data_IF_567650635500
#
_entry.id   IF_567650635500
#
_cell.length_a   1.000
_cell.length_b   1.000
_cell.length_c   1.000
_cell.angle_alpha   90.00
_cell.angle_beta   90.00
_cell.angle_gamma   90.00
#
_symmetry.space_group_name_H-M   'P 1'
#
loop_
_entity.id
_entity.type
_entity.pdbx_description
1 polymer ?
#
# COMPACT_ATOMS: atom_id res chain seq x y z
N UNK A 1 18.34 18.12 -9.65
CA UNK A 1 18.54 16.21 -9.23
C UNK A 1 16.97 16.56 -8.62
N UNK A 2 16.19 15.85 -8.96
CA UNK A 2 15.19 14.68 -7.86
C UNK A 2 15.71 14.46 -6.58
N UNK A 3 15.81 15.04 -5.22
CA UNK A 3 16.03 14.54 -4.31
C UNK A 3 15.07 13.15 -3.77
N UNK A 4 14.38 12.71 -4.75
CA UNK A 4 13.54 11.91 -4.32
C UNK A 4 13.66 10.29 -5.24
N UNK A 5 14.33 9.90 -4.93
CA UNK A 5 15.26 8.37 -5.50
C UNK A 5 14.93 7.92 -4.65
N UNK A 6 14.45 7.44 -3.14
CA UNK A 6 14.28 6.57 -2.67
C UNK A 6 12.35 6.51 -3.05
N UNK A 7 11.52 4.87 -2.52
CA UNK A 7 10.62 4.95 -2.53
C UNK A 7 10.21 3.99 -0.96
N UNK A 8 8.69 4.24 -0.18
CA UNK A 8 8.04 3.60 0.28
C UNK A 8 6.73 3.53 -0.61
N UNK A 9 6.42 2.27 -0.02
CA UNK A 9 5.25 1.30 -0.41
C UNK A 9 4.34 0.69 0.35
N UNK A 10 3.23 1.33 0.44
CA UNK A 10 2.31 0.63 1.00
C UNK A 10 1.07 -0.48 0.26
N UNK A 11 1.60 -1.76 0.93
CA UNK A 11 1.07 -2.99 0.33
C UNK A 11 -0.33 -3.35 0.56
N UNK A 12 -1.03 -4.01 0.24
CA UNK A 12 -2.15 -4.39 0.70
C UNK A 12 -2.58 -5.20 -0.23
N UNK A 13 -3.12 -6.53 0.47
CA UNK A 13 -4.17 -7.76 0.21
C UNK A 13 -5.10 -7.58 0.13
N UNK A 14 -6.13 -7.12 -0.53
CA UNK A 14 -7.26 -7.35 -0.08
C UNK A 14 -7.95 -8.20 0.31
N UNK A 15 -9.39 -7.79 1.08
CA UNK A 15 -9.77 -8.65 2.03
C UNK A 15 -10.66 -9.92 0.46
N UNK A 16 -11.23 -10.83 0.66
CA UNK A 16 -11.33 -11.53 -0.46
C UNK A 16 -13.11 -11.68 -0.92
N UNK A 17 -13.98 -10.77 0.24
CA UNK A 17 -14.96 -10.37 0.17
C UNK A 17 -15.42 -9.01 -0.86
N UNK A 18 -14.31 -8.49 -0.71
CA UNK A 18 -14.19 -6.89 -1.43
C UNK A 18 -13.48 -6.98 -2.77
N UNK A 19 -13.32 -8.38 -3.69
CA UNK A 19 -12.34 -8.28 -4.70
C UNK A 19 -13.80 -8.65 -5.36
N UNK A 20 -14.16 -8.01 -6.68
CA UNK A 20 -15.50 -8.30 -7.69
C UNK A 20 -15.01 -10.28 -8.10
N UNK A 21 -16.68 -11.11 -8.09
CA UNK A 21 -16.41 -12.30 -8.24
C UNK A 21 -15.58 -12.30 -9.61
N UNK A 22 -15.61 -11.67 -10.82
CA UNK A 22 -15.19 -11.41 -11.71
C UNK A 22 -13.95 -11.22 -12.27
N UNK A 23 -13.16 -11.20 -10.99
CA UNK A 23 -11.77 -10.30 -11.11
C UNK A 23 -11.16 -11.59 -10.15
N UNK A 24 -11.82 -12.36 -9.20
CA UNK A 24 -11.02 -13.09 -8.22
C UNK A 24 -10.23 -14.28 -9.18
N UNK A 25 -10.17 -14.63 -10.47
CA UNK A 25 -9.62 -15.62 -11.30
C UNK A 25 -8.13 -14.87 -12.28
N UNK A 26 -7.96 -13.31 -11.93
CA UNK A 26 -7.42 -12.54 -12.40
C UNK A 26 -6.40 -12.15 -11.49
N UNK A 27 -6.74 -12.21 -10.18
CA UNK A 27 -5.79 -11.44 -9.29
C UNK A 27 -4.53 -13.20 -8.47
N UNK A 28 -3.98 -12.65 -7.68
CA UNK A 28 -3.13 -13.56 -6.96
C UNK A 28 -3.95 -15.09 -6.50
N UNK A 29 -3.48 -16.27 -6.77
CA UNK A 29 -4.09 -17.35 -6.07
C UNK A 29 -4.48 -16.96 -4.75
N UNK A 30 -5.28 -17.54 -3.64
CA UNK A 30 -5.62 -17.15 -2.53
C UNK A 30 -6.35 -18.56 -2.32
N UNK A 31 -5.80 -19.01 -0.83
CA UNK A 31 -6.39 -19.99 -0.07
C UNK A 31 -7.34 -19.21 0.78
N UNK A 32 -8.31 -19.91 0.34
CA UNK A 32 -9.56 -19.39 1.56
C UNK A 32 -9.28 -19.86 3.23
N UNK A 33 -8.68 -20.92 3.49
CA UNK A 33 -8.41 -21.41 4.59
C UNK A 33 -7.24 -20.56 5.13
N UNK A 34 -6.41 -19.96 4.56
CA UNK A 34 -5.56 -18.78 4.96
C UNK A 34 -6.25 -17.82 5.58
N UNK A 35 -6.30 -17.42 6.57
CA UNK A 35 -6.76 -16.25 7.37
C UNK A 35 -6.65 -14.63 6.78
N UNK A 36 -5.27 -14.92 6.43
CA UNK A 36 -4.94 -13.43 5.72
C UNK A 36 -5.25 -13.16 4.71
N UNK A 37 -5.88 -14.77 3.59
CA UNK A 37 -6.71 -14.60 2.53
C UNK A 37 -7.88 -13.87 3.14
N UNK A 38 -8.92 -14.15 3.90
CA UNK A 38 -9.80 -14.04 4.46
C UNK A 38 -10.08 -12.25 4.97
N UNK A 39 -9.46 -12.14 5.69
CA UNK A 39 -9.39 -10.80 6.53
C UNK A 39 -8.53 -9.50 5.74
N UNK A 40 -7.70 -9.92 4.88
CA UNK A 40 -6.87 -8.84 4.06
C UNK A 40 -5.55 -8.97 5.07
N UNK A 41 -4.20 -8.41 4.70
CA UNK A 41 -2.84 -7.91 4.80
C UNK A 41 -2.85 -6.54 4.94
N UNK A 42 -1.65 -5.98 5.67
CA UNK A 42 -1.16 -4.96 5.08
C UNK A 42 0.26 -4.65 5.64
N UNK A 43 1.12 -4.46 4.46
CA UNK A 43 2.09 -4.40 5.25
C UNK A 43 3.10 -3.28 4.13
N UNK A 44 4.12 -2.87 4.41
CA UNK A 44 5.12 -1.72 3.90
C UNK A 44 6.21 -2.17 3.03
N UNK A 45 6.72 -1.83 1.94
CA UNK A 45 8.36 -1.79 1.41
C UNK A 45 9.24 -0.47 1.44
N UNK A 46 10.41 -0.52 1.52
CA UNK A 46 10.86 0.63 1.56
C UNK A 46 12.07 0.41 0.38
N UNK A 47 12.20 0.84 -0.69
CA UNK A 47 13.27 0.84 -1.71
C UNK A 47 13.93 1.82 -1.89
N UNK A 48 15.59 1.60 -1.81
CA UNK A 48 16.87 2.35 -1.56
C UNK A 48 17.23 3.31 -3.09
N UNK A 49 17.72 4.04 -3.48
CA UNK A 49 18.42 4.31 -4.47
C UNK A 49 18.83 3.69 -5.66
N UNK A 50 19.30 2.56 -5.10
CA UNK A 50 19.76 1.57 -6.09
C UNK A 50 18.98 0.06 -6.33
N UNK A 51 17.53 0.60 -6.00
CA UNK A 51 16.60 0.28 -6.58
C UNK A 51 15.90 -1.61 -6.16
N UNK A 52 16.64 -1.83 -4.70
CA UNK A 52 16.75 -2.66 -3.53
C UNK A 52 15.71 -2.24 -2.90
N UNK A 53 14.66 -3.75 -2.97
CA UNK A 53 13.68 -3.12 -1.83
C UNK A 53 13.41 -4.01 -0.49
N UNK A 54 13.42 -3.47 0.67
CA UNK A 54 12.84 -4.78 1.90
C UNK A 54 11.42 -4.16 2.44
N UNK A 55 10.60 -5.20 2.84
CA UNK A 55 9.42 -5.01 2.97
C UNK A 55 9.38 -5.65 4.71
N UNK A 56 7.74 -5.15 5.01
CA UNK A 56 8.27 -5.28 6.70
C UNK A 56 6.66 -5.03 7.23
N UNK A 57 6.20 -6.26 7.85
CA UNK A 57 4.60 -6.54 8.03
C UNK A 57 4.54 -6.85 9.71
N UNK A 58 3.33 -7.11 10.52
CA UNK A 58 3.19 -7.23 11.37
C UNK A 58 2.04 -8.13 11.77
N UNK A 59 2.48 -9.37 12.33
CA UNK A 59 1.64 -10.49 12.50
C UNK A 59 1.66 -10.51 14.03
N UNK A 60 0.20 -11.44 14.40
CA UNK A 60 0.90 -11.96 16.12
C UNK A 60 1.01 -13.23 15.73
N UNK A 61 2.64 -13.48 16.39
CA UNK A 61 2.83 -15.03 16.62
C UNK A 61 1.96 -15.83 16.52
N UNK A 62 0.76 -16.66 16.99
CA UNK A 62 0.38 -17.64 17.80
C UNK A 62 -0.32 -17.72 16.15
N UNK A 63 -0.49 -16.17 14.95
CA UNK A 63 -0.89 -16.68 13.93
C UNK A 63 0.26 -17.47 12.60
N UNK A 64 1.47 -17.19 13.09
CA UNK A 64 2.58 -17.53 11.63
C UNK A 64 2.85 -19.01 12.21
N UNK A 65 2.84 -19.61 10.90
CA UNK A 65 3.32 -21.49 11.08
C UNK A 65 4.56 -20.89 11.54
N UNK A 66 4.34 -22.51 12.32
CA UNK A 66 5.52 -23.07 13.70
C UNK A 66 6.02 -22.15 14.73
N UNK A 67 4.95 -21.27 14.99
CA UNK A 67 4.75 -19.95 15.81
C UNK A 67 3.71 -20.29 16.96
N UNK A 68 2.91 -21.95 16.70
CA UNK A 68 2.34 -22.47 17.03
C UNK A 68 1.76 -22.15 18.67
N UNK A 69 3.50 -22.25 19.12
CA UNK A 69 3.18 -22.33 20.85
C UNK A 69 1.92 -21.26 21.31
N UNK A 70 0.93 -21.13 21.12
CA UNK A 70 -0.20 -20.74 21.70
C UNK A 70 -1.39 -21.33 21.58
N UNK A 71 -1.82 -21.80 22.81
CA UNK A 71 -3.50 -22.81 22.87
C UNK A 71 -3.88 -22.40 21.92
N UNK A 72 -4.96 -23.47 21.25
CA UNK A 72 -6.17 -23.46 20.41
C UNK A 72 -7.33 -22.52 20.77
N UNK A 73 -7.46 -22.38 22.29
CA UNK A 73 -8.71 -21.02 22.47
C UNK A 73 -7.68 -19.99 22.19
N UNK A 74 -6.28 -19.66 22.81
CA UNK A 74 -6.27 -18.53 22.37
C UNK A 74 -5.74 -18.03 20.80
N UNK A 75 -5.83 -18.83 20.48
CA UNK A 75 -5.83 -18.53 18.72
C UNK A 75 -7.08 -17.80 18.54
N UNK A 76 -8.26 -18.13 18.51
CA UNK A 76 -9.65 -17.76 18.84
C UNK A 76 -9.76 -16.03 19.31
N UNK A 77 -8.78 -15.41 19.70
CA UNK A 77 -8.65 -14.04 20.54
C UNK A 77 -8.41 -13.29 19.45
N UNK A 78 -8.78 -13.21 18.14
CA UNK A 78 -8.94 -12.34 16.96
C UNK A 78 -9.56 -11.66 17.31
N UNK A 79 -10.98 -11.64 17.78
CA UNK A 79 -11.48 -10.73 18.18
C UNK A 79 -11.59 -10.41 19.79
N UNK A 80 -11.06 -10.87 20.65
CA UNK A 80 -10.36 -10.18 21.80
C UNK A 80 -9.81 -8.64 21.93
N UNK A 81 -9.77 -8.09 23.20
CA UNK A 81 -9.57 -6.90 23.29
C UNK A 81 -7.79 -7.05 23.83
N UNK A 82 -7.45 -8.95 23.94
CA UNK A 82 -6.45 -8.88 24.05
C UNK A 82 -5.03 -8.43 23.52
N UNK A 83 -4.13 -8.11 24.04
CA UNK A 83 -2.40 -7.53 23.50
C UNK A 83 -1.50 -9.08 23.35
N UNK A 84 -1.66 -9.71 22.28
CA UNK A 84 -0.67 -10.79 22.30
C UNK A 84 0.63 -10.62 21.99
N UNK A 85 1.69 -11.46 21.45
CA UNK A 85 3.22 -11.06 21.39
C UNK A 85 2.97 -11.18 19.84
N UNK A 86 4.04 -10.08 19.39
CA UNK A 86 3.81 -9.60 17.50
C UNK A 86 4.72 -9.68 17.07
N UNK A 87 5.09 -10.34 15.87
CA UNK A 87 6.07 -10.50 15.30
C UNK A 87 6.20 -9.49 13.83
N UNK A 88 7.32 -8.88 13.71
CA UNK A 88 7.75 -8.20 12.40
C UNK A 88 8.75 -9.08 11.83
N UNK A 89 7.89 -9.23 10.42
CA UNK A 89 8.14 -10.03 9.48
C UNK A 89 8.92 -9.37 8.29
N UNK A 90 10.40 -10.10 7.69
CA UNK A 90 10.32 -9.97 6.28
C UNK A 90 9.04 -10.06 5.33
N UNK A 91 8.40 -9.40 4.87
CA UNK A 91 7.28 -9.27 3.82
C UNK A 91 7.62 -10.38 1.80
N UNK A 92 8.68 -10.47 1.85
CA UNK A 92 9.35 -10.68 0.95
C UNK A 92 8.19 -11.61 0.02
N UNK A 93 7.76 -11.49 -1.02
CA UNK A 93 7.10 -12.16 -1.99
C UNK A 93 5.54 -12.55 -1.43
N UNK A 94 5.66 -11.96 -0.10
CA UNK A 94 3.80 -11.84 0.42
C UNK A 94 2.59 -11.07 -0.99
N UNK A 95 1.84 -12.31 -1.03
CA UNK A 95 1.10 -11.52 -2.40
C UNK A 95 0.50 -10.49 -2.06
N UNK A 96 0.27 -9.13 -3.14
CA UNK A 96 -0.77 -8.33 -2.54
C UNK A 96 -0.98 -7.59 -4.26
N UNK A 97 -2.58 -7.08 -4.10
CA UNK A 97 -3.01 -6.66 -5.18
C UNK A 97 -3.70 -5.39 -5.24
N UNK A 98 -3.49 -4.60 -4.47
CA UNK A 98 -2.84 -2.98 -4.11
C UNK A 98 -2.18 -2.42 -3.75
N UNK A 99 -1.81 -1.33 -4.31
CA UNK A 99 -0.34 -0.53 -3.51
C UNK A 99 -0.38 0.75 -3.82
N UNK A 100 0.16 1.43 -2.79
CA UNK A 100 0.53 2.74 -2.73
C UNK A 100 2.08 3.75 -3.12
N UNK A 101 2.42 3.87 -3.87
CA UNK A 101 4.06 4.49 -3.88
C UNK A 101 3.78 5.80 -3.95
N UNK A 102 4.95 5.94 -2.84
CA UNK A 102 5.75 7.22 -2.38
C UNK A 102 6.99 7.36 -3.09
N UNK A 103 7.35 9.01 -3.69
CA UNK A 103 8.71 9.05 -4.18
C UNK A 103 8.60 10.21 -2.36
N UNK A 104 10.05 9.46 -1.83
CA UNK A 104 10.32 9.79 -0.91
C UNK A 104 12.05 10.06 -0.84
N UNK A 105 12.42 11.22 -0.04
CA UNK A 105 14.02 11.31 0.43
C UNK A 105 14.85 10.06 1.13
N UNK A 106 15.91 10.61 0.69
CA UNK A 106 17.45 9.44 1.79
C UNK A 106 16.43 9.81 3.29
N UNK A 107 16.83 10.86 4.05
CA UNK A 107 16.06 11.54 5.11
C UNK A 107 14.67 10.69 5.67
N UNK A 108 14.05 10.85 4.47
CA UNK A 108 12.60 10.09 4.64
C UNK A 108 12.27 8.40 4.91
N UNK A 109 13.35 8.00 3.74
CA UNK A 109 13.66 6.80 3.50
C UNK A 109 14.16 6.03 5.01
N UNK A 110 15.75 7.01 5.86
CA UNK A 110 16.41 6.42 6.67
C UNK A 110 15.13 6.36 8.26
N UNK A 111 14.13 7.51 8.22
CA UNK A 111 13.20 7.64 9.25
C UNK A 111 12.52 6.13 9.32
N UNK A 112 12.13 5.53 8.42
CA UNK A 112 10.87 5.15 8.17
C UNK A 112 11.25 3.54 8.69
N UNK A 113 12.66 3.10 8.04
CA UNK A 113 14.01 2.18 8.23
C UNK A 113 14.11 2.46 9.98
N UNK A 114 14.68 2.70 10.60
CA UNK A 114 14.66 3.11 11.81
C UNK A 114 13.68 2.19 12.33
N UNK A 115 12.82 2.78 11.91
CA UNK A 115 11.40 2.66 13.02
C UNK A 115 11.15 1.03 12.81
N UNK A 116 11.36 0.88 11.55
CA UNK A 116 11.08 -0.79 11.26
C UNK A 116 11.98 -1.85 11.99
N UNK A 117 13.48 -1.34 11.70
CA UNK A 117 14.49 -2.10 12.44
C UNK A 117 14.45 -1.84 14.27
N UNK A 118 13.91 -1.08 14.43
CA UNK A 118 13.76 -1.02 16.02
C UNK A 118 12.71 -2.19 16.53
N UNK A 119 11.63 -2.10 15.32
CA UNK A 119 10.17 -2.78 16.08
C UNK A 119 10.94 -4.40 15.27
N UNK A 120 11.71 -4.49 14.82
CA UNK A 120 11.94 -5.79 14.62
C UNK A 120 12.82 -6.29 15.78
N UNK A 121 13.67 -5.57 16.38
CA UNK A 121 14.35 -6.03 17.63
C UNK A 121 13.53 -6.64 18.98
N UNK A 122 12.38 -5.09 18.86
CA UNK A 122 11.57 -5.48 19.64
C UNK A 122 9.82 -5.20 18.79
N UNK A 123 9.51 -5.96 19.16
CA UNK A 123 8.09 -6.49 18.28
C UNK A 123 7.06 -5.79 19.07
N UNK A 124 6.10 -4.87 18.61
CA UNK A 124 5.12 -4.42 19.76
C UNK A 124 4.35 -5.85 19.51
N UNK A 125 3.25 -5.69 20.63
CA UNK A 125 2.44 -6.64 20.91
C UNK A 125 1.16 -6.30 20.23
N UNK A 126 0.79 -7.65 19.66
CA UNK A 126 -0.74 -7.51 18.30
C UNK A 126 -2.14 -7.24 19.03
N UNK A 127 -2.27 -6.57 18.75
CA UNK A 127 -4.31 -6.62 18.84
C UNK A 127 -4.99 -6.27 17.82
N UNK A 128 -6.05 -7.01 17.11
CA UNK A 128 -6.79 -6.78 15.61
C UNK A 128 -7.13 -5.59 15.86
N UNK A 129 -7.64 -4.98 16.75
CA UNK A 129 -8.40 -3.43 16.80
C UNK A 129 -7.52 -1.81 17.01
N UNK A 130 -6.41 -2.47 17.60
CA UNK A 130 -5.59 -1.31 18.28
C UNK A 130 -3.91 -1.04 18.23
N UNK A 131 -3.65 -2.32 17.45
CA UNK A 131 -2.11 -2.43 16.70
C UNK A 131 -1.99 -3.79 15.98
N UNK A 132 -2.26 -3.54 14.50
CA UNK A 132 -2.26 -4.66 13.81
C UNK A 132 -1.61 -4.60 13.16
N UNK A 133 -1.45 -4.72 12.03
CA UNK A 133 -0.82 -4.78 10.23
C UNK A 133 -1.20 -3.15 10.04
N UNK A 134 -2.26 -2.76 9.48
CA UNK A 134 -2.33 -2.19 9.58
C UNK A 134 -2.20 -0.20 9.99
N UNK A 135 -2.28 -0.39 11.34
CA UNK A 135 -1.56 0.57 11.94
C UNK A 135 0.00 0.48 12.65
N UNK A 136 0.46 -0.55 12.23
CA UNK A 136 1.62 -0.82 12.12
C UNK A 136 2.51 -0.25 11.16
N UNK A 137 2.15 -0.47 9.47
CA UNK A 137 1.96 0.14 8.44
C UNK A 137 2.02 1.88 8.34
N UNK A 138 0.57 2.09 9.06
CA UNK A 138 0.23 3.42 8.70
C UNK A 138 1.71 4.11 10.04
N UNK A 139 1.81 3.89 11.30
CA UNK A 139 2.88 4.03 12.13
C UNK A 139 4.13 4.46 11.47
N UNK A 140 4.91 3.53 10.67
CA UNK A 140 5.77 3.09 10.06
C UNK A 140 5.98 4.46 9.14
N UNK A 141 5.35 4.52 7.85
CA UNK A 141 5.19 5.62 7.03
C UNK A 141 4.93 7.20 7.34
N UNK A 142 4.23 7.19 8.38
CA UNK A 142 4.14 8.50 8.79
C UNK A 142 5.14 9.15 9.48
N UNK A 143 6.32 8.53 9.76
CA UNK A 143 7.59 8.87 10.32
C UNK A 143 8.48 9.62 9.19
N UNK A 144 7.99 8.97 7.51
CA UNK A 144 8.59 10.23 6.84
C UNK A 144 7.56 11.46 6.27
N UNK A 145 6.31 11.71 7.65
CA UNK A 145 5.37 12.91 7.31
C UNK A 145 4.53 12.43 5.79
N UNK A 146 4.15 11.13 5.54
CA UNK A 146 3.31 10.89 4.03
C UNK A 146 2.01 11.04 4.33
N UNK A 147 1.41 11.54 3.34
CA UNK A 147 0.07 11.67 3.44
C UNK A 147 -0.44 10.30 2.92
N UNK A 148 -1.19 9.58 4.13
CA UNK A 148 -1.92 8.43 4.04
C UNK A 148 -3.15 8.34 3.73
N UNK A 149 -3.86 7.19 2.76
CA UNK A 149 -5.36 7.63 3.11
C UNK A 149 -6.11 7.45 4.26
N UNK A 150 -7.28 8.31 4.17
CA UNK A 150 -7.89 8.39 5.95
C UNK A 150 -8.53 7.17 6.13
N UNK A 151 -8.16 6.91 7.26
CA UNK A 151 -9.11 5.65 7.77
C UNK A 151 -9.83 6.05 8.87
N UNK A 152 -11.10 4.73 8.79
CA UNK A 152 -12.28 5.34 9.78
C UNK A 152 -11.77 3.86 10.60
N UNK A 153 -12.16 4.34 11.95
CA UNK A 153 -12.10 3.14 12.83
C UNK A 153 -13.39 1.93 12.41
N UNK A 154 -12.92 0.60 12.25
CA UNK A 154 -11.57 -0.14 12.89
C UNK A 154 -11.04 0.23 11.96
N UNK A 155 -10.01 0.05 11.99
CA UNK A 155 -8.23 0.06 10.83
C UNK A 155 -8.16 -1.21 10.36
N UNK A 156 -8.78 -1.79 9.71
CA UNK A 156 -8.88 -2.72 8.72
C UNK A 156 -8.21 -2.97 7.62
N UNK A 157 -7.47 -3.86 6.62
CA UNK A 157 -7.09 -3.57 5.62
C UNK A 157 -7.97 -3.47 4.71
N UNK A 158 -9.51 -3.48 4.47
CA UNK A 158 -10.39 -3.26 3.81
C UNK A 158 -10.73 -1.85 3.90
N UNK A 159 -10.73 -1.40 5.24
CA UNK A 159 -10.61 0.53 4.92
C UNK A 159 -9.32 0.92 4.11
N UNK A 160 -8.14 0.57 4.52
CA UNK A 160 -7.00 0.54 3.14
C UNK A 160 -7.06 0.20 1.79
N UNK A 161 -7.52 -0.71 1.69
CA UNK A 161 -8.25 -1.09 0.28
C UNK A 161 -8.95 0.50 -0.44
N UNK A 162 -10.25 0.43 0.35
CA UNK A 162 -11.16 1.68 0.02
C UNK A 162 -10.60 3.05 0.23
N UNK A 163 -9.62 3.17 1.05
CA UNK A 163 -8.70 4.69 0.10
C UNK A 163 -8.02 4.52 -0.24
N UNK A 164 -6.95 3.44 -1.17
CA UNK A 164 -6.44 3.44 -2.61
C UNK A 164 -7.28 3.68 -3.20
N UNK A 165 -8.58 2.80 -3.22
CA UNK A 165 -9.34 3.06 -4.75
C UNK A 165 -9.97 3.90 -5.12
N UNK A 166 -10.13 4.92 -3.78
CA UNK A 166 -11.10 6.51 -3.58
C UNK A 166 -9.92 7.23 -4.42
N UNK A 167 -8.45 7.15 -4.00
CA UNK A 167 -6.99 8.13 -4.50
C UNK A 167 -7.37 7.57 -5.95
N UNK A 168 -6.89 6.82 -6.63
CA UNK A 168 -6.99 5.73 -7.51
C UNK A 168 -7.84 6.81 -8.43
N UNK A 169 -9.36 6.38 -7.69
CA UNK A 169 -9.85 6.94 -8.75
C UNK A 169 -9.90 8.73 -8.82
N UNK A 170 -9.64 9.13 -7.87
CA UNK A 170 -9.70 10.86 -7.81
C UNK A 170 -8.23 11.20 -8.91
N UNK A 171 -7.32 10.42 -8.91
CA UNK A 171 -5.96 11.08 -9.63
C UNK A 171 -6.53 10.54 -11.56
N UNK A 172 -7.45 9.44 -11.60
CA UNK A 172 -7.77 9.23 -12.63
C UNK A 172 -8.71 10.70 -13.46
N UNK A 173 -9.43 10.51 -12.15
CA UNK A 173 -10.52 11.93 -12.43
C UNK A 173 -9.43 13.30 -12.69
N UNK A 174 -8.68 13.88 -11.55
CA UNK A 174 -7.82 14.54 -12.25
C UNK A 174 -6.85 14.82 -13.54
N UNK A 175 -6.45 13.52 -13.99
CA UNK A 175 -6.05 13.28 -15.57
C UNK A 175 -6.77 13.27 -16.26
N UNK A 176 -7.41 13.26 -16.38
CA UNK A 176 -8.87 13.52 -17.05
C UNK A 176 -9.10 14.77 -17.24
N UNK A 177 -9.25 15.93 -16.37
CA UNK A 177 -9.38 17.39 -16.67
C UNK A 177 -8.36 17.70 -16.91
N UNK A 178 -6.95 17.49 -16.45
CA UNK A 178 -5.77 17.81 -17.10
C UNK A 178 -5.94 17.80 -18.72
N UNK A 179 -5.99 16.41 -18.82
CA UNK A 179 -6.08 15.92 -20.55
C UNK A 179 -6.90 16.98 -21.46
N UNK A 180 -8.32 16.75 -20.88
CA UNK A 180 -9.31 18.45 -20.99
C UNK A 180 -8.66 19.75 -21.25
N UNK A 181 -8.28 19.88 -20.17
CA UNK A 181 -7.71 21.73 -20.37
C UNK A 181 -6.37 21.46 -21.01
N UNK A 182 -5.37 20.64 -21.26
CA UNK A 182 -4.48 20.57 -21.86
C UNK A 182 -4.71 20.75 -23.76
N UNK A 183 -6.30 20.00 -23.98
CA UNK A 183 -6.81 19.90 -25.36
C UNK A 183 -7.36 21.20 -25.61
N UNK A 184 -7.99 21.91 -24.87
CA UNK A 184 -8.45 22.93 -25.16
C UNK A 184 -7.52 24.13 -24.49
N UNK A 185 -6.15 23.91 -24.00
CA UNK A 185 -5.36 25.06 -24.15
C UNK A 185 -4.67 24.85 -25.65
N UNK A 186 -4.65 23.63 -26.23
CA UNK A 186 -4.18 23.77 -27.49
C UNK A 186 -4.99 24.01 -28.86
N UNK A 187 -6.05 23.88 -28.50
CA UNK A 187 -7.48 24.58 -29.19
C UNK A 187 -7.44 26.03 -29.38
N UNK A 188 -7.17 26.56 -28.42
CA UNK A 188 -7.13 28.12 -28.38
C UNK A 188 -5.62 28.84 -28.05
N UNK A 189 -4.55 27.94 -28.36
CA UNK A 189 -3.05 28.07 -28.69
C UNK A 189 -2.74 28.51 -30.03
N UNK A 190 -3.58 28.54 -31.08
CA UNK A 190 -3.60 28.32 -32.48
C UNK A 190 -3.01 29.78 -32.75
N UNK A 191 -3.51 30.72 -31.23
CA UNK A 191 -2.52 32.08 -31.97
C UNK A 191 -1.32 31.96 -30.82
N UNK A 192 -0.69 31.44 -30.00
CA UNK A 192 0.28 30.88 -29.30
C UNK A 192 0.70 29.65 -29.58
N UNK A 193 1.60 29.15 -29.63
CA UNK A 193 2.21 27.92 -29.59
C UNK A 193 2.99 27.75 -28.67
N UNK A 194 1.96 27.20 -27.18
CA UNK A 194 2.99 26.63 -26.10
C UNK A 194 3.15 25.42 -26.79
N UNK A 195 4.93 25.42 -26.08
CA UNK A 195 5.55 24.03 -26.81
C UNK A 195 4.60 22.94 -26.12
N UNK A 196 4.65 21.33 -26.39
CA UNK A 196 4.29 20.16 -25.56
C UNK A 196 5.35 20.07 -24.23
N UNK A 197 6.66 20.38 -24.63
CA UNK A 197 7.44 20.46 -23.69
C UNK A 197 6.97 21.45 -22.26
N UNK A 198 6.56 22.97 -22.41
CA UNK A 198 6.07 23.46 -21.57
C UNK A 198 4.80 22.70 -20.74
N UNK A 199 4.34 22.60 -21.59
CA UNK A 199 2.89 21.56 -20.91
C UNK A 199 3.39 20.57 -19.50
N UNK A 200 3.85 19.89 -20.59
CA UNK A 200 4.60 18.42 -19.70
C UNK A 200 5.06 19.28 -18.23
N UNK A 201 6.54 19.71 -18.72
CA UNK A 201 7.15 20.41 -17.37
C UNK A 201 6.57 21.18 -16.62
N UNK A 202 4.90 21.60 -16.72
CA UNK A 202 4.03 22.39 -16.28
C UNK A 202 3.38 21.23 -15.32
N UNK A 203 3.46 20.32 -15.15
CA UNK A 203 2.72 18.64 -14.77
C UNK A 203 3.44 18.90 -13.35
N UNK A 204 2.64 19.46 -12.27
CA UNK A 204 3.01 18.62 -10.75
C UNK A 204 3.76 17.82 -11.18
N UNK A 205 4.82 17.29 -9.80
CA UNK A 205 5.79 15.80 -10.61
C UNK A 205 4.82 14.87 -9.50
N UNK A 206 4.36 13.82 -9.99
CA UNK A 206 3.85 12.67 -9.37
C UNK A 206 4.65 12.11 -7.73
N UNK A 207 3.95 12.60 -6.90
CA UNK A 207 4.31 12.46 -5.37
C UNK A 207 3.71 11.00 -4.90
N UNK A 208 3.03 10.68 -5.57
CA UNK A 208 2.11 9.56 -4.96
C UNK A 208 1.73 8.89 -6.12
N UNK A 209 1.44 7.24 -6.09
CA UNK A 209 0.66 6.45 -7.01
C UNK A 209 -0.26 5.42 -6.10
N UNK A 210 -1.13 5.59 -6.90
CA UNK A 210 -2.08 4.58 -6.52
C UNK A 210 -2.15 3.35 -7.46
N UNK A 211 -1.85 2.10 -7.21
CA UNK A 211 -2.41 0.78 -8.40
C UNK A 211 -3.73 0.17 -7.63
N UNK A 212 -4.87 0.19 -7.87
CA UNK A 212 -6.05 -0.72 -7.46
C UNK A 212 -6.01 -2.05 -8.28
N UNK A 213 -6.67 -3.26 -7.91
CA UNK A 213 -6.71 -4.38 -8.79
C UNK A 213 -7.35 -4.11 -9.65
N UNK A 214 -8.17 -3.04 -10.15
CA UNK A 214 -8.72 -2.82 -11.55
C UNK A 214 -7.80 -2.48 -12.44
N UNK A 215 -6.97 -1.60 -12.10
CA UNK A 215 -5.41 -1.34 -12.80
C UNK A 215 -4.36 -2.10 -12.90
N UNK A 216 -4.52 -3.24 -12.17
CA UNK A 216 -3.34 -3.94 -11.90
C UNK A 216 -3.96 -4.82 -12.95
N UNK A 217 -5.18 -5.35 -13.39
CA UNK A 217 -5.85 -6.51 -14.61
C UNK A 217 -5.54 -5.60 -15.65
N UNK A 218 -5.91 -4.45 -15.74
CA UNK A 218 -5.73 -3.67 -16.85
C UNK A 218 -4.12 -4.21 -17.69
N UNK A 219 -3.05 -3.54 -16.88
CA UNK A 219 -2.05 -3.70 -16.95
C UNK A 219 -1.30 -5.22 -17.72
N UNK A 220 -1.82 -6.10 -16.82
CA UNK A 220 -1.39 -7.32 -17.30
C UNK A 220 -2.12 -7.85 -18.43
N UNK A 221 -3.02 -7.51 -18.58
CA UNK A 221 -4.01 -7.66 -20.14
C UNK A 221 -3.37 -6.66 -21.08
N UNK A 222 -3.07 -5.38 -21.27
CA UNK A 222 -1.75 -4.91 -22.18
C UNK A 222 -0.45 -5.79 -22.24
N UNK A 223 -0.06 -6.45 -21.48
CA UNK A 223 1.25 -7.27 -21.57
C UNK A 223 1.45 -8.48 -22.24
N UNK A 224 -0.11 -9.18 -22.25
CA UNK A 224 -0.30 -10.03 -23.35
C UNK A 224 -0.70 -10.08 -24.52
N UNK A 225 -0.57 -9.32 -25.01
CA UNK A 225 -0.97 -8.12 -26.45
C UNK A 225 -0.05 -7.63 -26.68
#
# INVERSE_FOLDING_TARGET
MSERNCKATLYVETPDIMIPKRLKQHIMPRNREELGTTVGHVFFGLTDETGKEKTYGLHACCALYGNENVAPEDRMTLFSLRRVAGKVTEETNEPYDEKLEYNITRAQYDAVKKYAETAVKNPPKYNIWTNNCVIFSYKALKQAGLKLPPQLLPYSPAMVTLGVRILERADRIKDRFSKVRSNLAKAFSSDRKISSDALEKSRPAKKMQGIGVRSLVESMKAQKR
#
